data_IF_954964990433
#
_entry.id   IF_954964990433
#
_cell.length_a   1.000
_cell.length_b   1.000
_cell.length_c   1.000
_cell.angle_alpha   90.00
_cell.angle_beta   90.00
_cell.angle_gamma   90.00
#
_symmetry.space_group_name_H-M   'P 1'
#
loop_
_entity.id
_entity.type
_entity.pdbx_description
1 polymer ?
#
# COMPACT_ATOMS: atom_id res chain seq x y z
N UNK A 1 -33.77 11.04 -7.52
CA UNK A 1 -32.95 12.16 -7.12
C UNK A 1 -31.77 11.41 -7.43
N UNK A 2 -30.53 11.48 -8.13
CA UNK A 2 -29.49 10.93 -9.26
C UNK A 2 -28.68 11.08 -7.91
N UNK A 3 -27.92 9.84 -7.43
CA UNK A 3 -26.85 9.51 -6.64
C UNK A 3 -26.07 8.61 -7.55
N UNK A 4 -25.60 9.19 -8.60
CA UNK A 4 -24.40 8.67 -9.43
C UNK A 4 -23.19 10.06 -9.39
N UNK A 5 -22.75 9.69 -8.68
CA UNK A 5 -21.43 10.00 -8.21
C UNK A 5 -20.89 9.78 -9.50
N UNK A 6 -19.41 10.86 -10.10
CA UNK A 6 -19.15 11.06 -11.08
C UNK A 6 -17.60 10.13 -10.85
N UNK A 7 -17.74 8.92 -11.52
CA UNK A 7 -16.55 7.70 -11.01
C UNK A 7 -14.83 8.15 -11.11
N UNK A 8 -15.20 9.42 -11.57
CA UNK A 8 -14.04 10.72 -11.49
C UNK A 8 -13.36 11.61 -10.00
N UNK A 9 -14.79 11.32 -9.62
CA UNK A 9 -14.10 11.86 -8.32
C UNK A 9 -13.33 11.03 -7.59
N UNK A 10 -12.09 11.34 -7.62
CA UNK A 10 -11.30 10.54 -6.41
C UNK A 10 -11.19 10.99 -4.88
N UNK A 11 -11.06 10.15 -4.07
CA UNK A 11 -11.55 10.43 -2.55
C UNK A 11 -10.23 10.92 -2.32
N UNK A 12 -10.18 12.60 -2.06
CA UNK A 12 -9.33 13.25 -1.54
C UNK A 12 -9.00 13.27 -0.07
N UNK A 13 -8.47 12.71 0.61
CA UNK A 13 -8.38 12.95 1.97
C UNK A 13 -7.66 14.58 2.42
N UNK A 14 -7.99 15.26 3.41
CA UNK A 14 -7.44 16.24 4.02
C UNK A 14 -6.06 16.16 4.75
N UNK A 15 -4.99 16.91 3.96
CA UNK A 15 -3.49 16.25 4.65
C UNK A 15 -3.82 16.61 6.38
N UNK A 16 -3.15 15.95 6.86
CA UNK A 16 -3.18 15.90 8.26
C UNK A 16 -2.04 15.25 8.86
N UNK A 17 -1.35 15.76 10.03
CA UNK A 17 -0.05 15.21 10.60
C UNK A 17 -0.61 13.77 11.24
N UNK A 18 0.02 12.82 11.74
CA UNK A 18 -0.58 11.68 12.50
C UNK A 18 -0.77 12.05 14.04
N UNK A 19 -0.18 12.70 14.86
CA UNK A 19 -0.79 13.54 15.84
C UNK A 19 -1.88 13.76 16.24
N UNK A 20 -2.31 14.81 14.75
CA UNK A 20 -3.69 15.80 14.99
C UNK A 20 -4.57 14.50 14.08
N UNK A 21 -3.74 13.42 13.36
CA UNK A 21 -5.06 12.89 13.03
C UNK A 21 -5.76 11.75 13.97
N UNK A 22 -4.66 10.95 15.35
CA UNK A 22 -4.93 10.49 15.75
C UNK A 22 -5.79 11.02 17.11
N UNK A 23 -5.67 12.68 17.73
CA UNK A 23 -6.62 13.24 18.17
C UNK A 23 -7.77 13.56 17.55
N UNK A 24 -7.94 13.50 16.40
CA UNK A 24 -9.31 13.83 15.44
C UNK A 24 -10.21 12.68 15.45
N UNK A 25 -9.47 11.90 15.26
CA UNK A 25 -10.01 10.45 14.86
C UNK A 25 -10.66 9.73 16.76
N UNK A 26 -9.80 9.73 17.34
CA UNK A 26 -10.07 9.75 18.94
C UNK A 26 -11.60 10.41 19.40
N UNK A 27 -11.44 11.93 19.01
CA UNK A 27 -12.57 12.81 19.68
C UNK A 27 -13.76 12.51 18.70
N UNK A 28 -13.66 12.14 17.07
CA UNK A 28 -14.95 12.47 16.52
C UNK A 28 -15.48 11.34 15.61
N UNK A 29 -14.53 10.44 15.32
CA UNK A 29 -14.47 9.02 14.93
C UNK A 29 -15.07 7.87 15.61
N UNK A 30 -14.18 7.28 16.44
CA UNK A 30 -14.16 6.27 17.28
C UNK A 30 -15.20 6.08 18.44
N UNK A 31 -16.24 7.41 18.93
CA UNK A 31 -17.14 7.34 19.77
C UNK A 31 -18.44 6.80 19.06
N UNK A 32 -18.50 6.61 17.58
CA UNK A 32 -19.33 6.22 17.17
C UNK A 32 -19.18 4.76 15.54
N UNK A 33 -18.28 4.48 16.36
CA UNK A 33 -17.47 3.15 15.14
C UNK A 33 -18.28 2.35 16.72
N UNK A 34 -18.23 0.62 15.77
CA UNK A 34 -18.11 -0.32 16.77
C UNK A 34 -16.87 -1.02 17.06
N UNK A 35 -16.58 -1.94 18.11
CA UNK A 35 -15.09 -1.89 18.44
C UNK A 35 -14.05 -1.22 18.17
N UNK A 36 -13.82 -0.15 18.88
CA UNK A 36 -13.36 0.98 18.47
C UNK A 36 -11.84 0.76 18.34
N UNK A 37 -11.70 -0.16 19.89
CA UNK A 37 -10.23 -0.60 20.42
C UNK A 37 -9.20 -0.85 19.29
N UNK A 38 -9.79 -2.03 17.97
CA UNK A 38 -8.92 -2.40 17.08
C UNK A 38 -8.54 -1.35 16.03
N UNK A 39 -8.75 0.44 16.31
CA UNK A 39 -8.31 1.39 15.34
C UNK A 39 -6.98 1.71 16.43
N UNK A 40 -6.97 1.59 17.38
CA UNK A 40 -5.94 2.83 18.46
C UNK A 40 -4.66 2.68 18.26
N UNK A 41 -4.38 1.42 17.96
CA UNK A 41 -3.09 1.10 18.39
C UNK A 41 -2.59 0.91 20.20
N UNK A 42 -1.18 1.12 20.07
CA UNK A 42 -0.42 0.91 21.56
C UNK A 42 -0.44 -0.17 22.09
N UNK A 43 -1.22 -1.57 21.12
CA UNK A 43 -0.97 -2.98 22.16
C UNK A 43 0.25 -2.85 22.63
N UNK A 44 0.54 -4.00 23.40
CA UNK A 44 2.03 -4.92 23.84
C UNK A 44 2.46 -5.32 23.03
N UNK A 45 3.69 -4.99 22.74
CA UNK A 45 5.22 -5.45 21.41
C UNK A 45 4.86 -4.73 20.43
N UNK A 46 4.25 -3.17 20.15
CA UNK A 46 4.23 -2.61 19.11
C UNK A 46 5.46 -1.99 19.49
N UNK A 47 6.18 -2.02 17.79
CA UNK A 47 7.38 -1.31 17.68
C UNK A 47 7.10 0.57 16.91
N UNK A 48 7.25 1.28 17.72
CA UNK A 48 7.06 2.56 17.18
C UNK A 48 8.70 3.18 17.31
N UNK A 49 9.08 3.67 15.71
CA UNK A 49 10.11 4.46 15.60
C UNK A 49 10.14 5.86 15.35
N UNK A 50 11.12 6.55 15.60
CA UNK A 50 11.12 8.20 14.58
C UNK A 50 11.24 8.09 13.32
N UNK A 51 9.98 8.32 12.30
CA UNK A 51 10.10 8.68 11.14
C UNK A 51 11.50 9.27 10.59
N UNK A 52 12.09 10.17 11.28
CA UNK A 52 13.22 11.13 10.92
C UNK A 52 14.61 10.88 11.33
N UNK A 53 14.27 9.71 11.72
CA UNK A 53 15.80 8.99 11.99
C UNK A 53 16.26 7.52 11.40
N UNK A 54 15.33 7.22 10.35
CA UNK A 54 15.08 5.94 9.69
C UNK A 54 15.12 6.30 8.04
N UNK A 55 16.02 5.61 7.08
CA UNK A 55 15.98 5.71 5.95
C UNK A 55 14.63 5.68 5.02
N UNK A 56 13.90 4.50 5.25
CA UNK A 56 12.83 4.15 5.05
C UNK A 56 11.39 3.78 6.00
N UNK A 57 10.21 3.77 5.25
CA UNK A 57 8.97 3.90 5.97
C UNK A 57 8.47 2.61 5.01
N UNK A 58 7.96 2.02 5.72
CA UNK A 58 7.18 0.38 5.49
C UNK A 58 5.86 0.19 6.15
N UNK A 59 4.55 0.36 5.31
CA UNK A 59 3.34 -0.09 6.31
C UNK A 59 3.08 -1.48 5.33
N UNK A 60 2.72 -2.26 6.24
CA UNK A 60 2.55 -3.39 5.77
C UNK A 60 0.74 -3.85 6.13
N UNK A 61 0.24 -3.48 5.53
CA UNK A 61 -0.98 -3.85 5.44
C UNK A 61 -1.74 -5.09 5.20
N UNK A 62 -2.67 -5.63 6.04
CA UNK A 62 -3.45 -6.32 6.05
C UNK A 62 -5.07 -6.14 5.67
N UNK A 63 -5.41 -6.67 4.39
CA UNK A 63 -6.61 -5.86 3.75
C UNK A 63 -7.91 -7.08 3.95
N UNK A 64 -8.03 -6.59 5.68
CA UNK A 64 -9.48 -7.30 6.61
C UNK A 64 -9.14 -6.93 7.69
N UNK A 65 -9.98 -6.91 8.78
CA UNK A 65 -9.55 -6.10 10.37
C UNK A 65 -8.96 -6.85 11.04
N UNK A 66 -8.56 -5.62 11.82
CA UNK A 66 -7.63 -6.04 12.75
C UNK A 66 -7.56 -7.39 13.47
N UNK A 67 -8.74 -7.52 14.09
CA UNK A 67 -9.13 -8.65 14.86
C UNK A 67 -8.34 -10.32 13.86
N UNK A 68 -8.79 -10.28 12.54
CA UNK A 68 -8.31 -11.42 11.61
C UNK A 68 -6.88 -11.09 10.89
N UNK A 69 -6.34 -9.82 10.61
CA UNK A 69 -4.96 -9.55 10.54
C UNK A 69 -4.13 -9.96 11.63
N UNK A 70 -4.20 -9.42 12.75
CA UNK A 70 -3.36 -9.81 14.40
C UNK A 70 -2.96 -11.22 14.07
N UNK A 71 -4.18 -12.30 13.52
CA UNK A 71 -3.64 -13.57 14.06
C UNK A 71 -3.11 -14.44 12.66
N UNK A 72 -2.28 -13.42 11.67
CA UNK A 72 -2.49 -13.62 10.91
C UNK A 72 -0.13 -13.52 10.93
N UNK A 73 0.00 -14.58 11.27
CA UNK A 73 1.33 -15.14 11.26
C UNK A 73 2.56 -14.83 10.74
N UNK A 74 2.49 -14.83 9.05
CA UNK A 74 3.61 -14.33 8.14
C UNK A 74 3.39 -12.72 8.28
N UNK A 75 2.39 -12.14 8.95
CA UNK A 75 2.63 -10.96 8.80
C UNK A 75 3.27 -10.11 10.10
N UNK A 76 3.18 -10.96 11.40
CA UNK A 76 3.85 -10.64 12.70
C UNK A 76 5.66 -10.98 12.79
N UNK A 77 6.02 -11.85 11.59
CA UNK A 77 7.42 -12.32 11.22
C UNK A 77 7.59 -11.11 10.57
N UNK A 78 6.98 -10.74 8.77
CA UNK A 78 7.72 -9.77 7.86
C UNK A 78 7.35 -8.20 9.29
N UNK A 79 6.58 -8.24 9.80
CA UNK A 79 7.05 -6.92 11.10
C UNK A 79 8.20 -6.76 11.60
N UNK A 80 8.09 -8.24 12.44
CA UNK A 80 9.11 -8.34 13.65
C UNK A 80 10.69 -7.96 12.54
N UNK A 81 10.59 -8.97 11.77
CA UNK A 81 12.33 -8.99 10.78
C UNK A 81 12.49 -7.17 10.08
N UNK A 82 11.57 -6.58 9.67
CA UNK A 82 11.94 -5.08 9.52
C UNK A 82 12.10 -4.32 10.74
N UNK A 83 11.17 -4.53 11.51
CA UNK A 83 11.46 -3.88 13.22
C UNK A 83 12.72 -4.25 13.79
N UNK A 84 13.83 -5.15 13.52
CA UNK A 84 14.77 -5.18 14.10
C UNK A 84 16.08 -4.66 13.00
N UNK A 85 15.85 -4.07 12.16
CA UNK A 85 16.87 -2.69 11.21
C UNK A 85 16.26 -1.67 11.57
N UNK A 86 17.79 -1.10 11.73
CA UNK A 86 17.42 0.15 12.64
C UNK A 86 17.30 1.61 11.46
N UNK A 87 17.50 0.63 10.41
CA UNK A 87 17.61 1.86 9.42
C UNK A 87 15.82 2.08 8.71
N UNK A 88 14.86 1.15 9.35
CA UNK A 88 13.32 0.74 8.56
C UNK A 88 12.43 1.26 9.90
N UNK A 89 11.78 1.85 9.76
CA UNK A 89 10.51 2.17 10.41
C UNK A 89 8.98 0.98 9.37
N UNK A 90 8.24 -0.17 10.13
CA UNK A 90 7.74 -0.57 9.52
C UNK A 90 6.45 -0.30 10.69
N UNK A 91 5.06 -0.31 9.96
CA UNK A 91 4.04 0.06 10.79
C UNK A 91 2.77 -0.67 10.24
N UNK A 92 1.80 -1.46 10.71
CA UNK A 92 0.85 -1.93 9.93
C UNK A 92 -0.65 -1.19 9.77
N UNK A 93 -1.28 -1.72 9.29
CA UNK A 93 -2.37 -1.02 8.90
C UNK A 93 -3.54 -2.27 8.17
N UNK A 94 -4.91 -1.89 9.10
CA UNK A 94 -6.46 -3.29 8.58
C UNK A 94 -7.09 -2.48 7.94
N UNK A 95 -7.63 -3.13 7.22
CA UNK A 95 -8.92 -2.87 6.43
C UNK A 95 -9.81 -2.02 7.64
N UNK A 96 -10.59 -0.89 7.19
CA UNK A 96 -11.68 -0.30 8.09
C UNK A 96 -12.84 -1.26 8.15
N UNK A 97 -14.20 -1.40 9.27
CA UNK A 97 -15.24 -1.82 9.08
C UNK A 97 -16.31 -0.53 8.16
N UNK A 98 -17.11 -1.20 7.95
CA UNK A 98 -17.99 -0.30 6.81
C UNK A 98 -18.35 1.21 7.98
N UNK A 99 -18.94 1.48 9.19
CA UNK A 99 -19.29 2.24 9.76
C UNK A 99 -17.97 3.42 10.29
N UNK A 100 -16.46 2.25 10.46
CA UNK A 100 -15.70 3.38 10.07
C UNK A 100 -14.95 4.25 8.91
N UNK A 101 -14.98 3.52 7.52
CA UNK A 101 -14.99 3.90 6.56
C UNK A 101 -15.95 4.97 6.32
N UNK A 102 -16.72 4.99 6.94
CA UNK A 102 -18.31 6.05 6.15
C UNK A 102 -17.66 7.09 6.99
N UNK A 103 -17.13 7.54 8.06
CA UNK A 103 -16.96 8.11 9.25
C UNK A 103 -15.96 8.38 8.83
N UNK A 104 -14.74 8.23 8.30
CA UNK A 104 -13.45 8.60 7.99
C UNK A 104 -13.88 9.85 6.59
N UNK A 105 -14.83 9.25 5.94
CA UNK A 105 -14.84 9.72 4.46
C UNK A 105 -16.25 10.86 4.61
N UNK A 106 -16.60 10.95 5.96
CA UNK A 106 -17.54 12.06 6.34
C UNK A 106 -16.68 13.54 6.38
N UNK A 107 -15.68 13.00 7.57
CA UNK A 107 -14.64 13.58 8.27
C UNK A 107 -13.49 14.22 7.37
N UNK A 108 -13.53 13.79 5.90
CA UNK A 108 -12.47 13.72 5.21
C UNK A 108 -11.04 13.43 5.43
N UNK A 109 -10.86 12.48 6.38
CA UNK A 109 -9.88 12.04 6.76
C UNK A 109 -8.75 10.88 5.68
N UNK A 110 -7.75 10.48 5.97
CA UNK A 110 -7.30 9.56 5.26
C UNK A 110 -6.87 8.22 6.27
N UNK A 111 -6.52 7.11 5.64
CA UNK A 111 -6.21 6.02 6.24
C UNK A 111 -5.10 5.96 6.84
N UNK A 112 -4.58 5.48 7.59
CA UNK A 112 -3.36 5.44 7.97
C UNK A 112 -3.01 4.24 8.79
N UNK A 113 -1.52 4.15 9.54
CA UNK A 113 -0.93 3.11 10.30
C UNK A 113 -1.08 3.28 11.10
N UNK A 114 -1.08 2.20 12.10
CA UNK A 114 -1.74 2.16 13.89
C UNK A 114 -0.39 2.62 14.43
N UNK A 115 0.88 2.29 14.05
CA UNK A 115 1.60 2.34 15.53
C UNK A 115 1.62 4.05 15.39
N UNK A 116 1.61 5.17 14.36
CA UNK A 116 1.54 6.40 14.20
C UNK A 116 0.61 7.28 13.84
N UNK A 117 -0.34 6.78 13.36
CA UNK A 117 -1.28 7.63 12.90
C UNK A 117 -0.63 8.30 11.60
N UNK A 118 0.62 7.88 10.93
CA UNK A 118 0.79 7.95 9.44
C UNK A 118 -0.41 8.24 8.59
N UNK A 119 -0.68 8.95 7.74
CA UNK A 119 -1.36 8.82 6.41
C UNK A 119 -0.84 7.66 5.50
N UNK A 120 -1.35 6.61 4.82
CA UNK A 120 -0.94 5.83 3.88
C UNK A 120 -0.37 6.51 2.64
N UNK A 121 -0.40 7.78 2.38
CA UNK A 121 0.50 7.92 1.33
C UNK A 121 1.79 8.73 1.76
N UNK A 122 1.85 8.78 3.05
CA UNK A 122 3.24 9.33 3.53
C UNK A 122 4.88 8.13 3.73
N UNK A 123 4.16 6.76 3.55
CA UNK A 123 5.12 5.84 3.42
C UNK A 123 6.02 6.09 2.06
N UNK A 124 7.09 5.28 2.05
CA UNK A 124 7.84 4.96 0.68
C UNK A 124 6.91 3.67 0.24
N UNK A 125 6.99 2.62 0.70
CA UNK A 125 6.64 1.20 0.56
C UNK A 125 4.78 0.86 1.44
N UNK A 126 3.90 0.55 0.58
CA UNK A 126 2.58 -0.07 1.33
C UNK A 126 2.50 -1.31 0.95
N UNK A 127 2.69 -2.50 1.95
CA UNK A 127 2.86 -3.76 1.07
C UNK A 127 1.13 -4.64 1.73
N UNK A 128 0.90 -5.34 1.13
CA UNK A 128 -0.50 -5.91 1.32
C UNK A 128 0.21 -7.62 1.49
N UNK A 129 -0.75 -7.90 2.37
CA UNK A 129 -0.60 -9.31 2.35
C UNK A 129 -1.65 -10.35 1.99
N UNK A 130 -1.55 -11.01 0.65
CA UNK A 130 -3.19 -11.81 -0.11
C UNK A 130 -3.32 -12.88 0.75
N UNK A 131 -4.29 -13.05 1.26
CA UNK A 131 -4.71 -14.27 2.19
C UNK A 131 -5.25 -15.37 1.51
N UNK A 132 -7.04 -14.37 0.86
CA UNK A 132 -8.02 -14.67 -0.19
C UNK A 132 -8.32 -13.94 -0.84
N UNK A 133 -9.18 -14.59 -2.11
CA UNK A 133 -9.74 -13.49 -2.95
C UNK A 133 -10.57 -12.36 -2.57
N UNK A 134 -11.43 -12.63 -1.75
CA UNK A 134 -12.77 -11.85 -1.43
C UNK A 134 -11.91 -10.71 -0.53
N UNK A 135 -10.68 -10.35 -0.30
CA UNK A 135 -10.30 -9.11 0.33
C UNK A 135 -9.65 -8.29 -0.68
N UNK A 136 -9.86 -8.80 -2.09
CA UNK A 136 -9.16 -7.46 -3.10
C UNK A 136 -10.06 -6.03 -3.17
N UNK A 137 -11.17 -6.40 -2.67
CA UNK A 137 -11.78 -4.76 -2.68
C UNK A 137 -11.68 -3.81 -1.36
N UNK A 138 -11.26 -4.10 -0.50
CA UNK A 138 -10.88 -3.56 0.98
C UNK A 138 -9.71 -3.10 0.58
N UNK A 139 -8.55 -3.67 -0.72
CA UNK A 139 -7.37 -3.16 -1.32
C UNK A 139 -7.93 -1.96 -1.73
N UNK A 140 -8.78 -2.03 -2.44
CA UNK A 140 -9.32 -0.59 -3.21
C UNK A 140 -9.62 -0.01 -2.25
N UNK A 141 -10.41 -0.05 -1.08
CA UNK A 141 -11.01 0.95 -0.30
C UNK A 141 -9.53 1.20 0.69
N UNK A 142 -8.73 0.86 0.81
CA UNK A 142 -7.68 1.80 1.60
C UNK A 142 -6.65 2.12 0.67
N UNK A 143 -6.52 1.88 -0.61
CA UNK A 143 -6.10 2.81 -1.45
C UNK A 143 -6.35 4.18 -1.55
N UNK A 144 -7.60 3.87 -1.39
CA UNK A 144 -8.79 5.24 -1.98
C UNK A 144 -8.81 6.35 -0.72
N UNK A 145 -9.45 5.72 0.46
CA UNK A 145 -9.14 6.40 1.58
C UNK A 145 -7.77 6.68 2.03
N UNK A 146 -6.76 5.86 1.69
CA UNK A 146 -5.29 6.89 2.28
C UNK A 146 -5.17 7.58 1.26
N UNK A 147 -5.70 8.27 0.09
CA UNK A 147 -5.77 9.29 -0.93
C UNK A 147 -4.19 8.38 -1.96
N UNK A 148 -4.77 7.38 -2.22
CA UNK A 148 -3.57 7.10 -2.96
C UNK A 148 -4.34 6.50 -4.60
N UNK A 149 -3.47 6.90 -5.05
CA UNK A 149 -4.09 6.59 -6.81
C UNK A 149 -4.33 5.61 -6.96
N UNK A 150 -5.81 4.47 -7.29
CA UNK A 150 -6.54 3.04 -7.17
C UNK A 150 -5.47 2.59 -8.44
N UNK A 151 -5.60 3.26 -9.70
CA UNK A 151 -4.10 2.52 -10.93
C UNK A 151 -3.24 2.76 -10.49
N UNK A 152 -2.32 1.52 -10.72
CA UNK A 152 -0.40 1.64 -10.73
C UNK A 152 -0.49 2.69 -12.12
N UNK A 153 -0.66 2.96 -12.85
CA UNK A 153 -0.16 3.49 -14.02
C UNK A 153 -0.97 4.84 -13.84
N UNK A 154 -1.03 5.04 -12.96
CA UNK A 154 -1.29 6.56 -12.50
C UNK A 154 -0.83 6.73 -10.80
N UNK A 155 0.44 6.50 -10.76
CA UNK A 155 1.43 6.68 -9.91
C UNK A 155 2.43 7.32 -10.22
N UNK A 156 3.31 8.21 -9.75
CA UNK A 156 4.30 8.72 -9.57
C UNK A 156 4.89 8.42 -8.45
N UNK A 157 6.61 9.04 -8.60
CA UNK A 157 7.10 8.68 -7.24
C UNK A 157 6.79 9.50 -5.99
N UNK A 158 6.21 10.19 -5.92
CA UNK A 158 5.57 11.41 -5.04
C UNK A 158 4.22 9.63 -4.50
N UNK A 159 4.18 8.95 -5.21
CA UNK A 159 3.33 7.77 -4.39
C UNK A 159 3.72 6.58 -3.86
N UNK A 160 3.39 6.17 -2.43
CA UNK A 160 4.27 4.89 -2.16
C UNK A 160 4.27 3.73 -3.18
N UNK A 161 5.19 3.17 -3.14
CA UNK A 161 5.35 1.46 -3.63
C UNK A 161 4.25 0.58 -3.16
N UNK A 162 3.07 0.87 -3.89
CA UNK A 162 1.97 -0.72 -3.74
C UNK A 162 2.94 -1.71 -3.98
N UNK A 163 3.00 -2.72 -3.09
CA UNK A 163 3.40 -4.27 -3.64
C UNK A 163 2.59 -5.02 -2.58
N UNK A 164 2.01 -6.12 -3.55
CA UNK A 164 1.77 -7.50 -2.30
C UNK A 164 2.17 -8.81 -2.54
N UNK A 165 2.08 -9.02 -1.79
CA UNK A 165 2.54 -11.21 -1.61
C UNK A 165 1.67 -11.71 -1.00
N UNK A 166 1.80 -12.95 -0.67
CA UNK A 166 1.11 -13.92 0.05
C UNK A 166 0.23 -14.90 -1.31
N UNK A 167 0.18 -15.74 -0.17
CA UNK A 167 -0.57 -17.38 -1.47
C UNK A 167 -1.29 -16.53 -2.64
N UNK A 168 -2.54 -15.15 -2.59
CA UNK A 168 -3.08 -15.38 -3.70
C UNK A 168 -2.21 -14.37 -4.69
N UNK A 169 -0.94 -13.96 -4.45
CA UNK A 169 0.02 -13.16 -5.44
C UNK A 169 0.34 -13.89 -6.43
N UNK A 170 -0.21 -15.66 -6.65
CA UNK A 170 0.33 -16.72 -7.38
C UNK A 170 -0.70 -16.41 -8.76
N UNK A 171 -2.00 -15.36 -8.48
CA UNK A 171 -2.59 -15.52 -9.16
C UNK A 171 -3.05 -14.02 -9.36
N UNK A 172 -1.95 -13.15 -9.95
CA UNK A 172 -1.97 -11.56 -9.76
C UNK A 172 -2.62 -10.52 -10.31
N UNK A 173 -3.03 -11.14 -12.16
CA UNK A 173 -3.85 -10.55 -12.68
C UNK A 173 -5.77 -10.11 -12.38
N UNK A 174 -5.76 -10.61 -11.83
CA UNK A 174 -7.16 -9.32 -11.25
C UNK A 174 -6.93 -8.79 -10.43
N UNK A 175 -5.66 -8.55 -9.89
CA UNK A 175 -5.86 -7.27 -9.02
C UNK A 175 -4.16 -6.45 -9.67
N UNK A 176 -3.67 -6.78 -10.81
CA UNK A 176 -2.74 -6.14 -11.78
C UNK A 176 -2.66 -4.70 -12.24
N UNK A 177 -4.14 -4.10 -11.95
CA UNK A 177 -4.24 -2.91 -12.26
C UNK A 177 -4.03 -2.06 -10.97
N UNK A 178 -4.08 -2.51 -9.99
CA UNK A 178 -3.66 -1.72 -8.45
C UNK A 178 -2.44 -2.03 -8.07
N UNK A 179 -1.85 -2.80 -8.17
CA UNK A 179 -0.34 -3.52 -7.44
C UNK A 179 0.65 -3.23 -8.62
N UNK A 180 1.60 -2.30 -7.94
CA UNK A 180 2.78 -2.25 -8.67
C UNK A 180 3.92 -3.24 -9.17
N UNK A 181 3.71 -4.14 -7.95
CA UNK A 181 4.80 -5.47 -7.54
C UNK A 181 4.33 -6.46 -7.36
N UNK A 182 4.37 -7.46 -7.36
CA UNK A 182 3.67 -8.70 -6.94
C UNK A 182 4.94 -9.50 -6.33
N UNK A 183 5.34 -9.98 -5.08
CA UNK A 183 6.59 -10.95 -4.59
C UNK A 183 5.54 -11.92 -4.23
N UNK A 184 6.42 -12.81 -5.31
CA UNK A 184 6.17 -14.42 -5.59
C UNK A 184 7.05 -15.12 -4.18
N UNK A 185 6.97 -16.17 -3.79
CA UNK A 185 7.70 -17.25 -2.87
C UNK A 185 7.79 -15.93 -1.43
N UNK A 186 9.22 -16.55 -1.12
CA UNK A 186 9.12 -15.92 0.16
C UNK A 186 9.13 -14.56 0.66
N UNK A 187 8.70 -14.17 1.53
CA UNK A 187 8.65 -12.97 2.04
C UNK A 187 9.49 -12.24 3.05
N UNK A 188 10.23 -13.25 3.54
CA UNK A 188 11.40 -13.38 4.55
C UNK A 188 12.32 -11.96 4.10
N UNK A 189 13.36 -13.01 2.83
CA UNK A 189 14.21 -12.78 2.44
C UNK A 189 13.95 -11.43 1.46
N UNK A 190 12.74 -11.16 0.67
CA UNK A 190 12.16 -10.73 -0.57
C UNK A 190 11.96 -9.24 0.23
N UNK A 191 11.48 -9.19 0.75
CA UNK A 191 10.45 -7.42 1.13
C UNK A 191 11.83 -6.97 1.64
N UNK A 192 12.70 -7.15 2.48
CA UNK A 192 13.62 -5.85 2.92
C UNK A 192 14.28 -5.68 1.47
N UNK A 193 14.86 -6.63 0.71
CA UNK A 193 15.54 -6.33 -1.00
C UNK A 193 14.98 -5.79 -1.36
N UNK A 194 13.70 -5.51 -1.92
CA UNK A 194 12.67 -5.18 -2.85
C UNK A 194 12.36 -3.66 -2.32
N UNK A 195 12.28 -3.62 -1.20
CA UNK A 195 12.19 -2.51 -0.18
C UNK A 195 13.92 -1.39 -0.48
N UNK A 196 14.66 -2.19 0.04
CA UNK A 196 15.81 -1.65 0.46
C UNK A 196 16.04 -0.61 -1.49
N UNK A 197 15.94 -1.57 -2.55
CA UNK A 197 16.33 -1.34 -4.20
C UNK A 197 14.92 -0.11 -4.48
N UNK A 198 13.88 -0.65 -3.93
CA UNK A 198 12.77 0.51 -4.46
C UNK A 198 13.47 1.64 -3.81
N UNK A 199 13.89 2.41 -2.67
CA UNK A 199 14.47 2.85 -1.99
C UNK A 199 15.19 3.90 -3.18
N UNK A 200 16.99 2.98 -3.38
CA UNK A 200 18.03 3.37 -4.11
C UNK A 200 17.63 4.26 -5.54
N UNK A 201 16.52 3.02 -6.57
CA UNK A 201 16.79 3.22 -7.85
C UNK A 201 15.89 5.01 -7.36
N UNK A 202 14.60 5.12 -6.67
CA UNK A 202 13.69 5.98 -6.17
C UNK A 202 14.83 7.51 -6.18
N UNK A 203 15.33 7.42 -5.14
CA UNK A 203 16.21 8.34 -5.09
C UNK A 203 17.56 8.91 -5.70
N UNK A 204 18.08 8.03 -6.46
CA UNK A 204 19.01 7.90 -7.56
C UNK A 204 18.13 8.88 -9.09
N UNK A 205 16.85 8.65 -9.10
CA UNK A 205 15.93 9.18 -10.43
C UNK A 205 15.47 10.94 -9.79
N UNK A 206 15.09 10.42 -8.80
CA UNK A 206 15.02 12.03 -8.21
C UNK A 206 16.55 13.13 -8.05
N UNK A 207 17.52 11.85 -7.76
CA UNK A 207 18.77 13.12 -7.55
C UNK A 207 18.96 13.37 -8.93
N UNK A 208 19.08 12.67 -10.16
CA UNK A 208 19.29 13.18 -11.37
C UNK A 208 18.09 13.96 -12.45
N UNK A 209 17.26 13.37 -12.06
CA UNK A 209 15.93 14.56 -12.43
C UNK A 209 15.11 15.53 -11.75
N UNK A 210 15.32 15.32 -10.89
CA UNK A 210 14.42 15.73 -9.50
C UNK A 210 12.93 15.32 -9.81
N UNK A 211 11.66 15.33 -8.53
CA UNK A 211 10.65 14.57 -8.70
C UNK A 211 9.84 15.07 -9.71
N UNK A 212 9.25 14.71 -10.54
CA UNK A 212 8.18 15.16 -11.44
C UNK A 212 6.87 14.44 -10.84
N UNK A 213 5.92 15.33 -11.31
CA UNK A 213 4.50 14.94 -11.30
C UNK A 213 3.60 14.74 -12.71
N UNK A 214 2.41 14.21 -12.70
CA UNK A 214 1.65 13.85 -14.12
C UNK A 214 2.67 12.98 -15.23
N UNK A 215 2.26 13.53 -16.16
CA UNK A 215 2.93 12.18 -17.30
C UNK A 215 4.47 12.17 -17.19
N UNK A 216 5.17 13.13 -16.85
CA UNK A 216 6.67 13.00 -16.86
C UNK A 216 7.10 12.35 -15.04
N UNK A 217 5.96 12.44 -14.12
CA UNK A 217 6.36 11.58 -13.06
C UNK A 217 5.65 10.03 -13.36
N UNK A 218 4.96 9.85 -13.69
CA UNK A 218 4.52 8.57 -14.11
C UNK A 218 6.03 7.43 -14.57
N UNK A 219 6.10 8.35 -15.89
CA UNK A 219 7.77 8.01 -16.61
C UNK A 219 8.51 7.48 -15.72
N UNK A 220 9.09 8.37 -15.13
CA UNK A 220 10.30 7.96 -13.77
C UNK A 220 9.33 6.81 -12.92
N UNK A 221 8.42 7.26 -13.12
CA UNK A 221 7.53 5.56 -12.00
C UNK A 221 7.94 4.43 -12.90
N UNK A 222 7.84 4.33 -14.50
CA UNK A 222 8.03 3.26 -15.23
C UNK A 222 9.10 2.86 -15.00
N UNK A 223 10.35 3.85 -15.21
CA UNK A 223 11.62 3.48 -15.28
C UNK A 223 12.24 2.62 -13.86
N UNK A 224 11.88 3.56 -12.85
CA UNK A 224 12.08 2.94 -11.21
C UNK A 224 11.90 1.09 -11.33
N UNK A 225 10.22 1.16 -11.78
CA UNK A 225 9.64 0.00 -11.61
C UNK A 225 10.69 -1.06 -12.67
N UNK A 226 10.77 -0.61 -13.62
CA UNK A 226 11.80 -1.40 -14.67
C UNK A 226 12.87 -2.03 -14.15
N UNK A 227 13.88 -1.16 -13.16
CA UNK A 227 14.98 -1.46 -12.83
C UNK A 227 14.69 -2.54 -11.38
N UNK A 228 13.57 -2.35 -10.43
CA UNK A 228 13.02 -3.14 -10.01
C UNK A 228 12.69 -4.63 -10.10
N UNK A 229 12.12 -5.06 -11.72
CA UNK A 229 11.57 -5.90 -12.29
C UNK A 229 12.85 -6.70 -12.75
N UNK A 230 14.06 -5.82 -13.17
CA UNK A 230 15.46 -6.42 -13.72
C UNK A 230 16.05 -7.05 -12.26
N UNK A 231 16.12 -6.56 -11.30
CA UNK A 231 16.53 -6.81 -10.17
C UNK A 231 16.67 -7.94 -9.37
N UNK A 232 15.16 -8.71 -9.75
CA UNK A 232 15.08 -9.46 -8.90
C UNK A 232 13.68 -10.70 -9.80
N UNK A 233 14.05 -11.99 -9.91
CA UNK A 233 13.49 -13.09 -10.31
C UNK A 233 11.82 -13.50 -10.21
N UNK A 234 11.88 -12.87 -8.36
CA UNK A 234 10.90 -13.28 -7.85
C UNK A 234 9.68 -12.33 -7.84
N UNK A 235 9.75 -10.88 -8.67
CA UNK A 235 9.30 -10.10 -8.73
C UNK A 235 7.94 -9.76 -9.70
N UNK A 236 6.90 -9.40 -9.90
CA UNK A 236 6.14 -9.64 -11.54
C UNK A 236 5.29 -8.10 -10.74
N UNK A 237 6.10 -7.07 -12.17
CA UNK A 237 5.68 -5.71 -12.23
C UNK A 237 4.43 -6.21 -13.57
N UNK A 238 3.07 -5.76 -12.98
CA UNK A 238 1.87 -5.96 -13.79
C UNK A 238 1.97 -5.48 -15.33
N UNK A 239 2.51 -3.89 -15.23
CA UNK A 239 2.24 -2.54 -16.25
C UNK A 239 3.40 -3.38 -17.68
N UNK A 240 4.27 -4.19 -17.68
CA UNK A 240 5.47 -4.80 -18.20
C UNK A 240 4.49 -6.07 -19.36
N UNK A 241 3.53 -6.25 -18.97
CA UNK A 241 2.68 -7.19 -19.46
C UNK A 241 1.30 -6.85 -20.08
N UNK A 242 0.92 -7.37 -21.13
CA UNK A 242 -0.06 -7.15 -21.35
C UNK A 242 -1.15 -8.61 -22.38
N UNK A 243 -2.27 -8.76 -21.54
CA UNK A 243 -3.03 -10.00 -21.85
C UNK A 243 -3.51 -10.25 -23.20
N UNK A 244 -3.16 -11.28 -24.30
CA UNK A 244 -3.82 -11.26 -25.65
C UNK A 244 -5.00 -12.13 -25.19
N UNK A 245 -6.05 -11.54 -25.87
CA UNK A 245 -7.68 -11.88 -26.08
C UNK A 245 -8.11 -12.32 -27.55
N UNK A 246 -8.54 -13.88 -28.04
CA UNK A 246 -8.92 -14.49 -28.98
C UNK A 246 -10.24 -15.09 -28.78
N UNK A 247 -11.69 -14.36 -29.61
CA UNK A 247 -12.49 -14.48 -29.42
C UNK A 247 -13.32 -14.75 -27.76
N UNK A 248 -12.96 -13.68 -27.09
CA UNK A 248 -13.03 -13.29 -25.78
C UNK A 248 -12.35 -14.45 -24.48
N UNK A 249 -11.72 -15.07 -25.16
CA UNK A 249 -10.58 -16.05 -24.33
C UNK A 249 -9.46 -15.99 -24.31
N UNK A 250 -8.88 -15.82 -23.12
CA UNK A 250 -7.20 -15.62 -22.96
C UNK A 250 -6.50 -16.35 -23.47
N UNK A 251 -5.54 -16.19 -24.11
CA UNK A 251 -4.53 -16.99 -24.93
C UNK A 251 -3.12 -16.75 -24.11
N UNK A 252 -2.70 -15.87 -24.06
CA UNK A 252 -1.45 -14.77 -23.60
C UNK A 252 -0.94 -14.26 -22.67
N UNK A 253 0.19 -13.99 -22.36
CA UNK A 253 0.79 -12.78 -21.10
C UNK A 253 1.82 -12.57 -22.01
N UNK A 254 1.75 -11.23 -22.84
CA UNK A 254 2.55 -11.31 -23.76
C UNK A 254 3.41 -9.56 -23.02
N UNK A 255 4.93 -10.25 -22.65
CA UNK A 255 5.96 -9.31 -21.71
C UNK A 255 6.17 -7.65 -22.70
N UNK A 256 5.94 -6.35 -22.02
CA UNK A 256 6.46 -5.82 -23.02
C UNK A 256 7.41 -4.91 -23.02
N UNK A 257 8.05 -5.37 -21.89
CA UNK A 257 9.17 -4.65 -21.45
C UNK A 257 10.47 -5.73 -20.80
N UNK A 258 12.15 -5.58 -21.94
CA UNK A 258 12.84 -6.64 -20.73
C UNK A 258 12.73 -6.52 -19.64
#
# INVERSE_FOLDING_TARGET
MSLVRDPASRYQPRPVAGDELKRTISARVLPGVQTPAQYLGGERNMVRKDHGSVRGRLCLAFPDLYTIGMSHHGLQVLYALMNAREDWACERCFAPAVDMEERMRRERLPWYGLESFTPLSCYDVLGFSLQYEICSVNILTMLDLGGIPLRGDDRTLVDPLVIAGGPCAQNPEPLAPFIDVFITGDGEPSLPAVCDRWLEVRDAIIASEGRREGEAGRRQRTEALLELAKSFSYTYVPRFYEPEYRGGRFVALNRTRP
#
